data_IF_538676534216
#
_entry.id   IF_538676534216
#
_cell.length_a   1.000
_cell.length_b   1.000
_cell.length_c   1.000
_cell.angle_alpha   90.00
_cell.angle_beta   90.00
_cell.angle_gamma   90.00
#
_symmetry.space_group_name_H-M   'P 1'
#
loop_
_entity.id
_entity.type
_entity.pdbx_description
1 polymer ?
#
# COMPACT_ATOMS: atom_id res chain seq x y z
N UNK A 1 -15.08 -12.56 -14.45
CA UNK A 1 -14.95 -11.53 -15.73
C UNK A 1 -13.34 -11.85 -15.80
N UNK A 2 -12.82 -11.86 -17.12
CA UNK A 2 -11.70 -12.35 -16.80
C UNK A 2 -11.22 -10.87 -18.00
N UNK A 3 -10.50 -10.20 -17.63
CA UNK A 3 -9.60 -8.79 -18.73
C UNK A 3 -8.93 -9.35 -19.74
N UNK A 4 -8.96 -8.89 -20.46
CA UNK A 4 -8.52 -9.60 -21.99
C UNK A 4 -7.91 -8.60 -22.15
N UNK A 5 -6.37 -9.28 -22.11
CA UNK A 5 -4.64 -8.43 -22.21
C UNK A 5 -4.62 -8.57 -23.70
N UNK A 6 -4.98 -6.77 -24.00
CA UNK A 6 -4.70 -6.73 -25.47
C UNK A 6 -3.43 -5.39 -25.49
N UNK A 7 -2.23 -6.63 -26.08
CA UNK A 7 -1.11 -5.82 -26.57
C UNK A 7 -0.49 -4.90 -27.80
N UNK A 8 0.04 -3.78 -27.73
CA UNK A 8 0.08 -3.15 -28.96
C UNK A 8 1.58 -3.10 -29.17
N UNK A 9 1.85 -3.35 -30.22
CA UNK A 9 3.49 -3.29 -31.09
C UNK A 9 3.48 -2.59 -31.99
N UNK A 10 3.92 -1.37 -32.16
CA UNK A 10 4.81 -0.87 -33.75
C UNK A 10 6.34 -1.67 -34.21
N UNK A 11 6.60 -2.09 -35.02
CA UNK A 11 7.97 -2.36 -35.75
C UNK A 11 7.41 -2.39 -37.73
N UNK A 12 9.25 -3.02 -38.40
CA UNK A 12 9.24 -2.81 -39.33
C UNK A 12 7.95 -4.02 -40.08
N UNK A 13 7.90 -3.57 -41.67
CA UNK A 13 6.58 -4.21 -41.93
C UNK A 13 7.42 -5.75 -42.19
N UNK A 14 8.69 -6.09 -42.13
CA UNK A 14 9.24 -7.38 -43.19
C UNK A 14 9.73 -7.86 -41.21
N UNK A 15 9.74 -7.73 -40.49
CA UNK A 15 10.96 -7.95 -39.26
C UNK A 15 9.29 -8.26 -38.51
N UNK A 16 9.80 -9.83 -37.54
CA UNK A 16 8.74 -10.26 -36.49
C UNK A 16 8.97 -9.56 -35.51
N UNK A 17 7.58 -8.65 -35.05
CA UNK A 17 7.60 -8.13 -33.99
C UNK A 17 7.20 -8.99 -32.75
N UNK A 18 8.22 -9.63 -31.79
CA UNK A 18 7.50 -10.34 -30.70
C UNK A 18 7.35 -9.15 -29.61
N UNK A 19 6.05 -9.88 -28.98
CA UNK A 19 5.21 -9.12 -27.77
C UNK A 19 5.50 -9.95 -26.99
N UNK A 20 5.86 -9.45 -25.38
CA UNK A 20 6.11 -10.33 -23.95
C UNK A 20 5.06 -10.48 -23.62
N UNK A 21 4.11 -11.17 -23.58
CA UNK A 21 3.02 -11.30 -22.15
C UNK A 21 3.63 -11.23 -21.09
N UNK A 22 3.72 -10.37 -19.97
CA UNK A 22 3.94 -10.22 -18.96
C UNK A 22 2.91 -10.44 -17.91
N UNK A 23 3.28 -11.46 -16.83
CA UNK A 23 2.00 -11.58 -15.66
C UNK A 23 1.39 -10.58 -15.56
N UNK A 24 -0.14 -10.42 -15.46
CA UNK A 24 -1.04 -9.41 -14.89
C UNK A 24 -0.57 -9.65 -13.88
N UNK A 25 -0.40 -10.29 -13.06
CA UNK A 25 -0.30 -11.04 -11.32
C UNK A 25 1.09 -9.88 -11.00
N UNK A 26 2.10 -9.95 -12.06
CA UNK A 26 2.98 -8.96 -11.64
C UNK A 26 2.82 -7.48 -11.72
N UNK A 27 1.52 -6.80 -10.88
CA UNK A 27 1.68 -6.00 -10.40
C UNK A 27 2.62 -5.19 -9.05
N UNK A 28 2.96 -3.92 -9.09
CA UNK A 28 3.51 -3.09 -7.40
C UNK A 28 2.56 -3.25 -6.97
N UNK A 29 2.54 -3.34 -5.61
CA UNK A 29 2.21 -2.77 -4.17
C UNK A 29 2.36 -1.88 -3.87
N UNK A 30 1.65 -0.97 -3.56
CA UNK A 30 1.58 0.43 -3.18
C UNK A 30 0.94 0.40 -2.34
N UNK A 31 1.06 1.22 -1.21
CA UNK A 31 0.76 1.44 0.30
C UNK A 31 0.38 3.33 0.31
N UNK A 32 -1.20 3.56 0.22
CA UNK A 32 -1.33 5.03 0.36
C UNK A 32 -2.05 5.94 1.02
N UNK A 33 -1.69 6.69 1.57
CA UNK A 33 -2.23 7.66 2.49
C UNK A 33 -2.53 9.20 2.46
N UNK A 34 -4.03 9.38 2.42
CA UNK A 34 -4.24 11.29 1.98
C UNK A 34 -4.32 11.54 3.54
N UNK A 35 -3.16 12.38 3.33
CA UNK A 35 -3.74 13.75 4.77
C UNK A 35 -4.70 14.62 4.41
N UNK A 36 -5.74 14.25 5.24
CA UNK A 36 -6.96 15.09 5.12
C UNK A 36 -7.45 16.53 5.23
N UNK A 37 -5.99 17.18 6.28
CA UNK A 37 -5.81 18.09 6.75
C UNK A 37 -5.28 19.07 5.77
N UNK A 38 -4.05 18.83 5.34
CA UNK A 38 -3.17 18.91 4.35
C UNK A 38 -2.88 18.39 3.22
N UNK A 39 -3.95 18.48 1.78
CA UNK A 39 -3.82 17.45 0.98
C UNK A 39 -3.01 16.39 0.10
N UNK A 40 -2.16 16.46 0.79
CA UNK A 40 -0.53 15.68 0.79
C UNK A 40 -1.09 13.74 0.25
N UNK A 41 -0.69 13.29 -0.45
CA UNK A 41 -0.49 11.92 -0.91
C UNK A 41 0.74 11.47 -0.87
N UNK A 42 0.51 10.40 0.41
CA UNK A 42 1.60 9.67 0.45
C UNK A 42 1.87 8.35 -0.11
N UNK A 43 2.53 8.09 -1.26
CA UNK A 43 2.63 6.81 -1.78
C UNK A 43 3.84 6.11 -1.65
N UNK A 44 4.04 4.87 -1.19
CA UNK A 44 5.36 4.08 -0.74
C UNK A 44 5.27 2.62 -1.50
N UNK A 45 6.30 2.00 -2.71
CA UNK A 45 6.14 0.94 -2.96
C UNK A 45 6.75 -0.38 -2.09
N UNK A 46 5.69 -1.47 -2.06
CA UNK A 46 6.12 -2.76 -1.09
C UNK A 46 5.99 -4.07 -2.07
N UNK A 47 6.57 -4.83 -1.51
CA UNK A 47 6.66 -6.33 -2.16
C UNK A 47 5.35 -7.01 -2.56
N UNK A 48 4.60 -6.70 -1.35
CA UNK A 48 3.25 -7.39 -1.65
C UNK A 48 2.13 -6.67 -0.68
N UNK A 49 0.97 -7.32 -0.55
CA UNK A 49 -0.14 -6.51 0.31
C UNK A 49 0.05 -7.64 1.93
N UNK A 50 0.42 -7.50 2.91
CA UNK A 50 0.26 -7.92 3.87
C UNK A 50 0.66 -7.49 5.54
N UNK A 51 0.43 -8.07 6.29
CA UNK A 51 0.78 -7.18 7.60
C UNK A 51 1.52 -6.20 8.00
N UNK A 52 2.55 -6.96 7.85
CA UNK A 52 4.01 -6.40 7.99
C UNK A 52 4.39 -5.54 7.19
N UNK A 53 4.02 -5.40 6.02
CA UNK A 53 4.51 -4.39 5.25
C UNK A 53 3.13 -3.16 5.38
N UNK A 54 2.02 -3.56 6.11
CA UNK A 54 1.05 -2.54 6.51
C UNK A 54 1.86 -1.80 8.09
N UNK A 55 2.13 -2.74 8.79
CA UNK A 55 2.95 -2.21 9.79
C UNK A 55 4.59 -1.04 9.52
N UNK A 56 5.16 -1.56 8.46
CA UNK A 56 6.45 -0.81 7.60
C UNK A 56 5.77 0.56 7.21
N UNK A 57 4.32 0.65 6.54
CA UNK A 57 3.57 1.78 6.10
C UNK A 57 3.86 2.43 7.45
N UNK A 58 2.67 2.16 8.21
CA UNK A 58 2.56 3.29 8.97
C UNK A 58 3.37 3.73 10.30
N UNK A 59 4.58 2.84 10.33
CA UNK A 59 5.94 3.38 10.76
C UNK A 59 6.54 4.20 10.07
N UNK A 60 6.46 4.32 8.92
CA UNK A 60 6.45 5.34 7.95
C UNK A 60 5.41 6.29 8.07
N UNK A 61 4.67 6.79 7.96
CA UNK A 61 3.84 7.81 8.07
C UNK A 61 3.80 8.81 9.78
N UNK A 62 4.15 7.58 10.72
CA UNK A 62 4.30 8.19 12.11
C UNK A 62 5.63 8.95 12.26
N UNK A 63 6.85 8.26 10.86
CA UNK A 63 8.60 9.19 11.08
C UNK A 63 8.17 10.40 10.55
N UNK A 64 7.27 10.88 9.12
CA UNK A 64 7.15 11.93 8.53
C UNK A 64 6.24 12.58 9.49
N UNK A 65 5.19 12.22 10.42
CA UNK A 65 4.56 13.31 10.83
C UNK A 65 5.09 12.73 12.56
N UNK A 66 6.59 13.28 12.68
CA UNK A 66 7.19 12.77 14.27
C UNK A 66 6.61 14.05 15.04
N UNK A 67 6.43 13.47 16.58
CA UNK A 67 5.54 14.52 17.70
C UNK A 67 4.33 14.82 17.31
N UNK A 68 3.51 14.10 16.18
CA UNK A 68 2.27 14.18 16.41
C UNK A 68 1.48 13.26 16.28
N UNK A 69 0.29 13.20 16.52
CA UNK A 69 -0.95 11.71 17.25
C UNK A 69 -1.48 11.51 15.28
N UNK A 70 -1.62 10.52 14.89
CA UNK A 70 -1.93 10.32 14.07
C UNK A 70 -3.41 9.51 14.09
N UNK A 71 -4.74 10.29 13.61
CA UNK A 71 -5.91 9.10 13.36
C UNK A 71 -6.10 8.80 12.05
N UNK A 72 -6.43 7.49 11.98
CA UNK A 72 -5.95 6.94 10.38
C UNK A 72 -7.40 6.31 10.35
N UNK A 73 -8.36 6.34 8.97
CA UNK A 73 -8.84 5.43 8.97
C UNK A 73 -8.38 4.73 7.23
N UNK A 74 -9.37 3.62 7.29
CA UNK A 74 -9.01 2.19 6.22
C UNK A 74 -9.88 1.48 6.71
N UNK A 75 -10.37 0.44 5.55
CA UNK A 75 -10.66 -0.69 5.86
C UNK A 75 -10.80 -1.95 6.16
N UNK A 76 -11.40 -2.90 6.63
CA UNK A 76 -11.59 -3.85 7.39
C UNK A 76 -10.92 -5.16 6.76
N UNK A 77 -9.98 -5.31 6.09
CA UNK A 77 -9.31 -6.30 5.28
C UNK A 77 -7.75 -7.20 6.29
N UNK A 78 -7.76 -8.04 6.14
CA UNK A 78 -7.56 -9.23 6.94
C UNK A 78 -5.87 -8.41 7.76
N UNK A 79 -5.09 -7.38 6.55
CA UNK A 79 -3.72 -6.99 7.12
C UNK A 79 -3.59 -5.91 7.51
N UNK A 80 -5.25 -5.18 8.41
CA UNK A 80 -5.38 -4.07 8.74
C UNK A 80 -5.76 -4.28 10.04
N UNK A 81 -6.35 -5.71 9.87
CA UNK A 81 -7.23 -5.87 11.57
C UNK A 81 -6.64 -7.21 11.98
N UNK A 82 -5.60 -7.67 11.19
CA UNK A 82 -4.77 -8.96 11.95
C UNK A 82 -4.23 -8.98 13.03
N UNK A 83 -3.37 -9.76 13.49
CA UNK A 83 -2.68 -9.53 14.67
C UNK A 83 -1.49 -8.62 14.70
N UNK A 84 -0.58 -8.42 13.50
CA UNK A 84 0.71 -7.58 13.71
C UNK A 84 -0.01 -5.92 13.80
N UNK A 85 -1.15 -6.20 12.77
CA UNK A 85 -1.41 -4.65 13.45
C UNK A 85 -2.38 -4.11 14.68
N UNK A 86 -2.85 -5.87 15.55
CA UNK A 86 -3.26 -5.38 16.94
C UNK A 86 -1.71 -5.13 17.82
N UNK A 87 -0.86 -6.01 17.42
CA UNK A 87 -0.09 -5.74 18.38
C UNK A 87 1.23 -4.48 18.14
N UNK A 88 1.26 -3.85 16.84
CA UNK A 88 1.81 -2.27 16.59
C UNK A 88 0.67 -1.40 17.08
N UNK A 89 -0.59 -1.55 17.26
CA UNK A 89 -1.04 -0.41 17.68
C UNK A 89 -1.11 -0.41 19.37
N UNK A 90 -1.45 -1.70 20.10
CA UNK A 90 -1.07 -1.77 21.40
C UNK A 90 0.65 -1.02 21.94
N UNK A 91 1.42 -1.45 21.35
CA UNK A 91 3.12 -1.25 21.46
C UNK A 91 2.72 0.63 21.36
N UNK A 92 1.93 0.63 20.26
CA UNK A 92 2.87 2.54 19.76
C UNK A 92 1.62 3.07 20.78
N UNK A 93 0.58 3.00 21.06
CA UNK A 93 -1.05 3.41 22.30
C UNK A 93 -0.50 3.42 23.51
N UNK A 94 0.99 2.42 24.06
CA UNK A 94 0.85 1.58 25.27
C UNK A 94 0.78 2.82 26.30
N UNK A 95 0.22 2.47 27.63
CA UNK A 95 0.37 3.52 28.72
C UNK A 95 -0.83 5.02 28.37
N UNK A 96 -1.39 4.88 27.12
CA UNK A 96 -2.43 6.20 26.62
C UNK A 96 -3.51 5.81 27.29
N UNK A 97 -4.37 6.44 28.10
CA UNK A 97 -5.77 6.41 27.97
C UNK A 97 -5.96 6.46 26.86
N UNK A 98 -7.79 5.45 26.86
CA UNK A 98 -8.41 5.87 25.68
C UNK A 98 -9.57 7.08 25.73
N UNK A 99 -9.20 7.28 24.46
CA UNK A 99 -9.96 8.79 24.36
C UNK A 99 -11.92 8.41 24.81
N UNK A 100 -12.36 9.18 25.54
CA UNK A 100 -13.61 9.07 25.70
C UNK A 100 -14.61 9.75 24.29
#
# INVERSE_FOLDING_TARGET
>A
MGEDIVGEAWGKSKERVEIPINNYKDRPTYYGALNLLEPDLILEKYTRGNGENTVKFLESLQSKNAGKRLLIFWDGVRHHTGENMKNFLGEQNEGLAKSE
#
